data_IF_487827293769
#
_entry.id   IF_487827293769
#
_cell.length_a   1.000
_cell.length_b   1.000
_cell.length_c   1.000
_cell.angle_alpha   90.00
_cell.angle_beta   90.00
_cell.angle_gamma   90.00
#
_symmetry.space_group_name_H-M   'P 1'
#
loop_
_entity.id
_entity.type
_entity.pdbx_description
1 polymer ?
#
# COMPACT_ATOMS: atom_id res chain seq x y z
N UNK A 1 -19.16 -5.87 -4.65
CA UNK A 1 -18.72 -5.34 -4.61
C UNK A 1 -17.65 -4.55 -3.91
N UNK A 2 -18.32 -3.99 -2.74
CA UNK A 2 -17.10 -3.11 -1.67
C UNK A 2 -16.23 -4.66 -0.97
N UNK A 3 -16.97 -5.81 -0.56
CA UNK A 3 -15.91 -7.06 -0.53
C UNK A 3 -14.78 -7.29 -0.88
N UNK A 4 -15.63 -7.44 -2.42
CA UNK A 4 -14.84 -7.85 -3.26
C UNK A 4 -13.46 -7.20 -3.52
N UNK A 5 -13.81 -5.64 -3.78
CA UNK A 5 -12.53 -4.53 -3.78
C UNK A 5 -11.43 -4.54 -2.57
N UNK A 6 -12.47 -5.14 -1.43
CA UNK A 6 -11.38 -5.45 -0.16
C UNK A 6 -10.54 -6.40 -0.11
N UNK A 7 -11.23 -7.63 -0.80
CA UNK A 7 -10.25 -8.86 -0.85
C UNK A 7 -9.32 -8.62 -1.57
N UNK A 8 -9.45 -7.74 -2.96
CA UNK A 8 -8.71 -7.79 -3.80
C UNK A 8 -7.50 -7.12 -2.89
N UNK A 9 -7.44 -5.90 -2.50
CA UNK A 9 -6.67 -5.20 -1.61
C UNK A 9 -6.55 -5.68 -0.76
N UNK A 10 -6.28 -7.33 -0.71
CA UNK A 10 -5.63 -7.77 0.90
C UNK A 10 -5.92 -8.12 1.85
N UNK A 11 -7.35 -7.85 2.00
CA UNK A 11 -7.85 -7.36 3.19
C UNK A 11 -8.73 -8.91 3.80
N UNK A 12 -8.50 -9.56 4.34
CA UNK A 12 -9.09 -10.68 4.35
C UNK A 12 -9.95 -11.24 5.72
N UNK A 13 -9.47 -10.31 6.72
CA UNK A 13 -10.36 -10.19 7.72
C UNK A 13 -11.37 -9.33 8.12
N UNK A 14 -12.84 -9.53 8.46
CA UNK A 14 -13.89 -8.77 8.39
C UNK A 14 -14.56 -8.51 9.25
N UNK A 15 -14.49 -6.94 10.13
CA UNK A 15 -15.28 -7.11 10.96
C UNK A 15 -16.87 -6.22 10.60
N UNK A 16 -18.36 -6.75 10.24
CA UNK A 16 -19.27 -5.94 10.04
C UNK A 16 -19.37 -5.24 10.98
N UNK A 17 -19.86 -3.47 10.81
CA UNK A 17 -20.04 -2.90 11.54
C UNK A 17 -21.20 -1.80 10.72
N UNK A 18 -22.68 -1.66 11.61
CA UNK A 18 -22.52 -2.13 12.97
C UNK A 18 -24.29 -3.30 13.09
N UNK A 19 -24.16 -4.33 14.15
CA UNK A 19 -25.16 -5.26 14.20
C UNK A 19 -25.78 -4.54 15.49
N UNK A 20 -27.16 -3.74 14.89
CA UNK A 20 -27.82 -2.93 16.24
C UNK A 20 -29.19 -4.12 16.72
N UNK A 21 -29.07 -4.05 18.43
CA UNK A 21 -29.99 -5.14 18.79
C UNK A 21 -31.65 -3.92 18.96
N UNK A 22 -31.12 -2.34 18.91
CA UNK A 22 -32.08 -1.27 19.22
C UNK A 22 -32.31 -1.04 18.02
N UNK A 23 -33.35 -0.61 17.93
CA UNK A 23 -34.06 0.53 16.96
C UNK A 23 -35.49 1.07 16.62
N UNK A 24 -35.24 2.52 16.96
CA UNK A 24 -34.31 3.54 15.96
C UNK A 24 -33.24 3.50 17.33
N UNK A 25 -31.90 3.94 16.45
CA UNK A 25 -30.49 3.85 17.22
C UNK A 25 -30.20 4.41 16.45
N UNK A 26 -29.67 6.21 17.00
CA UNK A 26 -28.82 7.18 16.17
C UNK A 26 -27.72 7.13 16.16
N UNK A 27 -26.77 6.19 16.74
CA UNK A 27 -25.44 5.83 16.61
C UNK A 27 -25.31 4.94 15.12
N UNK A 28 -24.01 5.11 14.62
CA UNK A 28 -23.55 4.41 14.08
C UNK A 28 -23.99 3.92 12.57
N UNK A 29 -24.94 4.25 11.96
CA UNK A 29 -25.91 3.67 10.68
C UNK A 29 -24.51 3.19 9.80
N UNK A 30 -24.77 2.21 9.09
CA UNK A 30 -25.66 1.34 8.75
C UNK A 30 -26.09 0.17 9.55
N UNK A 31 -27.29 0.29 9.85
CA UNK A 31 -27.87 -1.13 10.88
C UNK A 31 -27.98 -2.35 10.35
N UNK A 32 -26.99 -3.40 10.19
CA UNK A 32 -27.38 -4.65 9.87
C UNK A 32 -28.49 -5.59 10.32
N UNK A 33 -28.87 -5.48 11.40
CA UNK A 33 -29.94 -5.91 12.06
C UNK A 33 -31.07 -5.50 11.97
N UNK A 34 -30.78 -4.39 13.26
CA UNK A 34 -31.76 -3.22 12.90
C UNK A 34 -33.09 -4.03 13.82
N UNK A 35 -32.95 -4.75 15.26
CA UNK A 35 -33.89 -5.19 15.60
C UNK A 35 -34.89 -5.69 14.91
N UNK A 36 -34.47 -6.45 13.81
CA UNK A 36 -35.02 -6.88 13.28
C UNK A 36 -36.08 -6.69 11.72
N UNK A 37 -36.27 -5.01 11.75
CA UNK A 37 -36.52 -4.40 10.53
C UNK A 37 -36.11 -3.98 9.21
N UNK A 38 -34.95 -4.62 9.17
CA UNK A 38 -33.87 -4.04 7.80
C UNK A 38 -34.18 -5.50 7.16
N UNK A 39 -35.00 -4.88 6.34
CA UNK A 39 -35.40 -6.21 5.06
C UNK A 39 -34.62 -6.52 4.60
N UNK A 40 -33.48 -6.15 4.42
CA UNK A 40 -32.03 -7.58 4.00
C UNK A 40 -31.44 -8.09 4.56
N UNK A 41 -31.23 -8.14 6.18
CA UNK A 41 -31.09 -8.76 7.40
C UNK A 41 -31.02 -10.44 6.73
N UNK A 42 -32.15 -10.90 6.31
CA UNK A 42 -32.07 -12.36 6.14
C UNK A 42 -31.08 -12.86 4.93
N UNK A 43 -30.57 -11.92 4.10
CA UNK A 43 -29.45 -12.25 3.31
C UNK A 43 -28.32 -11.96 4.04
N UNK A 44 -27.91 -11.64 4.53
CA UNK A 44 -26.51 -11.31 5.40
C UNK A 44 -25.84 -12.34 5.72
N UNK A 45 -26.41 -13.55 6.06
CA UNK A 45 -25.92 -14.92 6.30
C UNK A 45 -25.03 -15.00 5.01
N UNK A 46 -25.87 -15.10 4.16
CA UNK A 46 -25.58 -15.47 2.64
C UNK A 46 -23.87 -14.71 2.33
N UNK A 47 -24.35 -13.42 2.59
CA UNK A 47 -23.20 -12.21 2.54
C UNK A 47 -21.90 -12.78 3.25
N UNK A 48 -22.56 -13.20 4.13
CA UNK A 48 -20.82 -13.34 5.22
C UNK A 48 -20.36 -14.71 4.88
N UNK A 49 -21.71 -16.01 4.50
CA UNK A 49 -21.02 -17.13 4.14
C UNK A 49 -19.85 -16.92 2.98
N UNK A 50 -20.18 -16.18 2.04
CA UNK A 50 -19.68 -15.69 0.06
C UNK A 50 -18.25 -15.49 1.05
N UNK A 51 -18.35 -14.13 1.92
CA UNK A 51 -16.87 -13.49 2.64
C UNK A 51 -16.34 -13.98 2.97
N UNK A 52 -16.81 -15.63 4.08
CA UNK A 52 -15.35 -16.32 4.67
C UNK A 52 -15.18 -17.43 3.64
N UNK A 53 -15.67 -17.98 2.65
CA UNK A 53 -15.27 -18.66 1.68
C UNK A 53 -14.31 -17.79 1.06
N UNK A 54 -13.97 -16.76 0.38
CA UNK A 54 -13.06 -15.95 -0.60
C UNK A 54 -12.22 -15.64 0.56
N UNK A 55 -12.05 -15.43 1.95
CA UNK A 55 -11.58 -14.86 2.64
C UNK A 55 -10.50 -15.82 3.16
N UNK A 56 -11.62 -17.14 3.48
CA UNK A 56 -10.34 -18.36 3.28
C UNK A 56 -9.39 -18.66 1.70
N UNK A 57 -10.24 -18.43 1.35
CA UNK A 57 -9.49 -18.96 -0.20
C UNK A 57 -7.99 -17.61 -0.22
N UNK A 58 -7.96 -16.54 -0.32
CA UNK A 58 -7.16 -15.53 -0.26
C UNK A 58 -6.45 -15.69 0.84
N UNK A 59 -6.12 -16.38 2.02
CA UNK A 59 -5.58 -16.72 3.07
C UNK A 59 -4.60 -17.93 3.05
N UNK A 60 -2.98 -17.87 3.56
CA UNK A 60 -2.33 -18.61 4.19
C UNK A 60 -1.41 -19.04 2.70
N UNK A 61 -1.04 -18.05 1.74
CA UNK A 61 0.17 -18.44 0.67
C UNK A 61 1.23 -16.77 0.61
N UNK A 62 1.85 -16.95 0.01
CA UNK A 62 2.30 -16.02 -0.48
C UNK A 62 1.90 -15.43 -1.66
N UNK A 63 2.38 -13.68 -1.04
CA UNK A 63 1.68 -13.36 -1.82
C UNK A 63 2.40 -12.71 -3.16
N UNK A 64 2.18 -13.07 -4.68
CA UNK A 64 2.85 -12.70 -5.95
C UNK A 64 2.88 -11.31 -6.50
N UNK A 65 4.17 -10.66 -5.83
CA UNK A 65 3.85 -8.66 -6.54
C UNK A 65 5.32 -9.04 -6.94
N UNK A 66 5.41 -8.23 -8.17
CA UNK A 66 6.50 -8.16 -9.08
C UNK A 66 7.33 -6.86 -8.32
N UNK A 67 6.35 -5.72 -7.59
CA UNK A 67 6.21 -4.19 -7.61
C UNK A 67 6.34 -3.68 -5.94
N UNK A 68 7.16 -3.41 -5.43
CA UNK A 68 7.14 -2.24 -4.09
C UNK A 68 6.75 -1.11 -4.03
N UNK A 69 6.14 -0.53 -3.47
CA UNK A 69 5.65 1.05 -3.78
C UNK A 69 5.75 1.33 -2.07
N UNK A 70 7.20 2.59 -2.22
CA UNK A 70 7.53 3.26 -0.91
C UNK A 70 5.93 3.91 0.01
N UNK A 71 5.75 3.32 1.13
CA UNK A 71 4.53 4.04 1.41
C UNK A 71 5.36 5.48 2.48
N UNK A 72 5.38 6.42 1.09
CA UNK A 72 5.82 7.79 2.10
C UNK A 72 4.90 8.99 2.99
N UNK A 73 4.21 8.32 3.94
CA UNK A 73 3.81 9.03 5.00
C UNK A 73 4.27 9.97 5.58
N UNK A 74 5.93 9.57 5.46
CA UNK A 74 6.56 10.70 6.37
C UNK A 74 6.97 12.46 5.45
N UNK A 75 6.44 12.31 3.75
CA UNK A 75 6.18 13.15 3.08
C UNK A 75 5.01 14.41 3.44
N UNK A 76 4.15 13.73 4.03
CA UNK A 76 3.26 14.73 4.50
C UNK A 76 3.73 15.44 5.75
N UNK A 77 4.33 14.68 6.86
CA UNK A 77 4.89 15.30 7.90
C UNK A 77 5.66 16.44 7.80
N UNK A 78 6.59 16.28 6.59
CA UNK A 78 7.73 16.87 6.19
C UNK A 78 7.40 18.58 5.44
N UNK A 79 6.21 19.04 5.50
CA UNK A 79 5.74 20.07 4.98
C UNK A 79 6.24 20.67 3.14
N UNK A 80 7.02 19.18 2.57
CA UNK A 80 6.85 20.12 1.22
C UNK A 80 6.05 19.63 0.06
N UNK A 81 6.30 19.66 -0.73
CA UNK A 81 5.15 19.39 -1.89
C UNK A 81 5.10 17.60 -1.53
N UNK A 82 4.46 17.13 -2.17
CA UNK A 82 4.53 15.08 -2.27
C UNK A 82 3.27 14.90 -2.90
N UNK A 83 3.34 13.65 -3.57
CA UNK A 83 2.23 12.99 -4.32
C UNK A 83 1.58 12.03 -3.43
N UNK A 84 0.59 11.73 -3.01
CA UNK A 84 0.21 10.32 -2.08
C UNK A 84 0.02 9.47 -3.23
N UNK A 85 0.50 8.14 -2.19
CA UNK A 85 1.44 6.91 -2.96
C UNK A 85 0.36 6.24 -3.55
N UNK A 86 -1.04 7.03 -2.47
CA UNK A 86 -2.35 6.10 -3.35
C UNK A 86 -2.91 6.24 -5.33
N UNK A 87 -2.50 7.38 -5.66
CA UNK A 87 -2.05 7.73 -6.83
C UNK A 87 -1.23 6.88 -7.88
N UNK A 88 -0.34 6.74 -7.36
CA UNK A 88 0.81 5.30 -8.06
C UNK A 88 -0.13 4.11 -7.89
N UNK A 89 -0.75 3.59 -6.85
CA UNK A 89 -1.24 2.27 -6.38
C UNK A 89 -2.66 2.46 -7.73
N UNK A 90 -3.18 3.42 -7.79
CA UNK A 90 -4.73 3.43 -8.34
C UNK A 90 -4.05 3.14 -10.05
N UNK A 91 -2.76 3.39 -10.11
CA UNK A 91 -2.37 3.45 -11.31
C UNK A 91 -1.93 2.15 -11.78
N UNK A 92 -0.73 2.08 -10.82
CA UNK A 92 -0.51 -0.04 -11.09
C UNK A 92 -1.56 -0.67 -10.91
N UNK A 93 -2.90 -0.49 -10.28
CA UNK A 93 -4.17 -1.64 -10.02
C UNK A 93 -5.13 -1.07 -11.14
N UNK A 94 -4.82 0.07 -12.13
CA UNK A 94 -5.51 0.09 -13.66
C UNK A 94 -5.00 -0.92 -14.62
N UNK A 95 -3.60 -0.94 -14.36
CA UNK A 95 -2.46 -1.48 -15.47
C UNK A 95 -2.66 -3.22 -15.18
N UNK A 96 -3.36 -3.68 -14.13
CA UNK A 96 -2.92 -5.21 -13.50
C UNK A 96 -1.97 -5.60 -13.09
N UNK A 97 -1.31 -4.30 -12.51
CA UNK A 97 -0.06 -4.79 -11.91
C UNK A 97 0.03 -4.68 -10.75
N UNK A 98 0.27 -5.96 -9.60
CA UNK A 98 0.00 -6.12 -8.22
C UNK A 98 1.37 -5.62 -7.40
N UNK A 99 1.15 -5.05 -6.05
CA UNK A 99 2.37 -4.51 -5.35
C UNK A 99 2.27 -4.63 -3.64
N UNK A 100 3.15 -4.31 -3.01
CA UNK A 100 2.72 -4.34 -1.67
C UNK A 100 3.68 -2.99 -1.53
N UNK A 101 3.04 -2.06 -0.24
CA UNK A 101 3.65 -0.76 0.33
C UNK A 101 4.15 -1.22 1.43
N UNK A 102 5.33 -0.87 1.12
CA UNK A 102 6.55 -1.02 2.01
C UNK A 102 7.61 0.29 3.03
N UNK A 103 6.61 0.64 3.73
CA UNK A 103 6.92 1.39 5.11
C UNK A 103 8.81 1.45 5.13
N UNK A 104 9.14 3.04 5.88
CA UNK A 104 10.50 3.25 5.80
C UNK A 104 11.49 2.53 6.59
N UNK A 105 11.04 1.94 7.84
CA UNK A 105 11.72 0.92 8.46
C UNK A 105 12.25 -0.39 7.76
N UNK A 106 10.90 -0.73 6.84
CA UNK A 106 11.25 -2.32 6.36
C UNK A 106 11.95 -2.08 5.48
N UNK A 107 11.68 -0.63 4.76
CA UNK A 107 12.56 -0.73 3.09
C UNK A 107 13.81 -0.46 3.79
N UNK A 108 14.24 0.51 5.13
CA UNK A 108 15.70 0.31 5.51
C UNK A 108 16.57 -0.77 6.16
N UNK A 109 15.97 -2.10 6.42
CA UNK A 109 16.37 -3.04 6.76
C UNK A 109 16.01 -4.15 5.70
N UNK A 110 15.21 -4.03 4.66
CA UNK A 110 15.30 -4.76 3.81
C UNK A 110 17.02 -5.28 2.84
N UNK A 111 16.69 -5.97 2.22
CA UNK A 111 18.17 -6.62 1.00
C UNK A 111 17.77 -6.55 -0.30
N UNK A 112 18.91 -6.07 -1.39
CA UNK A 112 18.93 -6.61 -2.55
C UNK A 112 19.44 -8.21 -2.70
N UNK A 113 18.60 -9.09 -3.07
CA UNK A 113 19.62 -10.30 -3.83
C UNK A 113 19.15 -10.57 -4.93
N UNK A 114 20.37 -10.73 -6.26
CA UNK A 114 19.80 -11.02 -7.72
C UNK A 114 19.69 -9.85 -8.57
N UNK A 115 19.21 -8.44 -7.62
CA UNK A 115 18.31 -7.32 -8.25
C UNK A 115 17.23 -7.21 -7.73
N UNK A 116 16.97 -8.31 -6.72
CA UNK A 116 15.41 -7.94 -6.27
C UNK A 116 15.59 -7.10 -5.05
N UNK A 117 14.56 -6.92 -4.57
CA UNK A 117 14.43 -6.39 -3.31
C UNK A 117 13.66 -7.11 -2.32
N UNK A 118 14.55 -7.99 -1.53
CA UNK A 118 13.57 -8.87 -0.26
C UNK A 118 13.24 -8.06 1.02
N UNK A 119 11.75 -8.72 1.27
CA UNK A 119 11.62 -8.53 2.52
C UNK A 119 10.95 -9.63 2.96
N UNK A 120 10.94 -10.50 4.16
CA UNK A 120 11.18 -11.69 4.77
C UNK A 120 10.84 -12.70 3.72
N UNK A 121 9.78 -13.40 3.08
CA UNK A 121 9.46 -14.33 1.88
C UNK A 121 9.33 -13.80 0.83
N UNK A 122 8.89 -12.28 1.07
CA UNK A 122 8.75 -11.54 -0.42
C UNK A 122 9.83 -10.95 -0.91
N UNK A 123 9.62 -11.08 -2.77
CA UNK A 123 10.62 -10.69 -3.46
C UNK A 123 9.85 -9.67 -4.87
N UNK A 124 10.67 -8.38 -4.72
CA UNK A 124 10.55 -7.35 -5.68
C UNK A 124 10.90 -6.89 -6.73
N UNK A 125 10.64 -7.23 -8.26
CA UNK A 125 11.80 -6.56 -9.63
C UNK A 125 11.85 -5.20 -9.16
N UNK A 126 11.06 -4.11 -9.01
CA UNK A 126 11.46 -2.85 -8.91
C UNK A 126 10.61 -2.16 -7.26
N UNK A 127 11.10 -1.29 -6.67
CA UNK A 127 10.72 -0.13 -6.16
C UNK A 127 10.15 0.77 -6.99
N UNK A 128 9.17 1.45 -6.56
CA UNK A 128 8.47 2.33 -6.78
C UNK A 128 8.08 3.69 -5.74
N UNK A 129 8.59 4.84 -5.89
CA UNK A 129 8.79 6.10 -5.39
C UNK A 129 8.31 7.15 -5.21
N UNK A 130 6.97 7.37 -4.77
CA UNK A 130 6.12 8.53 -4.99
C UNK A 130 6.60 9.75 -4.90
N UNK A 131 6.51 10.71 -6.36
CA UNK A 131 7.15 12.08 -5.71
C UNK A 131 6.97 12.34 -4.14
N UNK A 132 8.44 12.83 -3.80
CA UNK A 132 7.83 13.81 -2.01
C UNK A 132 9.57 14.95 -2.50
N UNK A 133 8.88 15.80 -2.07
CA UNK A 133 10.19 16.70 -1.95
C UNK A 133 11.15 16.84 -1.19
N UNK A 134 10.79 16.20 0.28
CA UNK A 134 11.31 15.78 0.80
C UNK A 134 11.74 14.39 1.13
N UNK A 135 12.63 13.43 1.39
CA UNK A 135 12.65 12.03 2.03
C UNK A 135 13.59 12.00 3.19
N UNK A 136 13.09 11.34 4.17
CA UNK A 136 14.20 10.78 5.23
C UNK A 136 15.21 10.34 4.98
N UNK A 137 16.58 10.76 5.55
CA UNK A 137 17.88 10.53 5.09
C UNK A 137 17.98 8.70 5.33
N UNK A 138 17.30 8.38 5.80
CA UNK A 138 17.23 6.75 6.24
C UNK A 138 16.64 6.41 4.51
N UNK A 139 15.35 6.69 4.53
CA UNK A 139 14.92 6.30 2.74
C UNK A 139 15.61 6.65 1.87
N UNK A 140 16.41 7.84 1.48
CA UNK A 140 17.81 7.94 0.77
C UNK A 140 18.78 7.27 0.72
N UNK A 141 19.30 7.08 1.72
CA UNK A 141 20.32 6.14 2.08
C UNK A 141 20.25 4.23 1.52
N UNK A 142 19.21 4.20 2.30
CA UNK A 142 18.07 2.25 1.37
C UNK A 142 17.97 2.55 0.22
N UNK A 143 17.48 3.72 -0.29
CA UNK A 143 17.37 3.31 -1.84
C UNK A 143 18.75 3.83 -2.68
N UNK A 144 20.04 4.45 -1.83
CA UNK A 144 21.04 4.53 -2.65
C UNK A 144 21.82 3.12 -2.43
N UNK A 145 21.87 2.29 -1.37
CA UNK A 145 22.31 1.37 -1.01
C UNK A 145 21.53 0.50 -2.24
N UNK A 146 20.35 0.24 -2.19
CA UNK A 146 19.56 -0.65 -3.60
C UNK A 146 20.03 -0.53 -4.48
N UNK A 147 20.20 0.48 -5.26
CA UNK A 147 20.22 0.96 -6.71
C UNK A 147 22.35 0.50 -7.06
N UNK A 148 22.66 0.34 -5.89
CA UNK A 148 24.26 0.14 -5.79
C UNK A 148 24.15 -1.02 -5.80
N UNK A 149 23.33 -2.09 -5.02
CA UNK A 149 22.86 -3.44 -5.28
C UNK A 149 22.31 -4.30 -6.22
N UNK A 150 21.87 -3.40 -7.47
CA UNK A 150 21.28 -3.55 -8.55
C UNK A 150 20.00 -3.68 -8.66
N UNK A 151 19.47 -3.02 -7.46
CA UNK A 151 17.76 -3.17 -7.97
C UNK A 151 16.95 -1.77 -8.86
N UNK A 152 15.71 -2.00 -9.22
CA UNK A 152 14.98 -1.20 -9.97
C UNK A 152 14.40 -0.47 -9.54
N UNK A 153 14.60 1.26 -9.28
CA UNK A 153 14.09 2.37 -8.82
C UNK A 153 13.58 2.96 -9.74
N UNK A 154 11.86 3.36 -9.45
CA UNK A 154 11.72 4.29 -10.31
C UNK A 154 11.42 5.44 -9.50
N UNK A 155 11.50 6.63 -9.52
CA UNK A 155 10.73 8.11 -8.90
C UNK A 155 9.74 8.34 -9.85
N UNK A 156 8.49 8.65 -9.10
CA UNK A 156 7.65 9.30 -9.56
C UNK A 156 7.65 10.59 -10.24
N UNK A 157 7.35 11.08 -11.17
CA UNK A 157 7.41 12.29 -11.92
C UNK A 157 8.94 13.07 -11.68
N UNK A 158 9.29 13.15 -10.60
CA UNK A 158 10.99 14.09 -9.65
C UNK A 158 11.93 13.03 -8.50
N UNK A 159 12.75 13.31 -8.86
CA UNK A 159 13.30 13.35 -7.55
C UNK A 159 13.74 13.89 -6.46
N UNK A 160 13.68 13.49 -5.36
CA UNK A 160 13.59 14.70 -3.44
C UNK A 160 14.68 16.13 -3.87
N UNK A 161 14.25 17.03 -3.40
CA UNK A 161 15.03 18.31 -3.66
C UNK A 161 16.30 17.83 -2.36
N UNK A 162 16.11 17.20 -1.33
CA UNK A 162 16.83 17.13 -0.33
C UNK A 162 15.99 16.00 0.56
N UNK A 163 17.02 16.04 1.71
CA UNK A 163 16.28 14.81 2.76
C UNK A 163 15.65 15.84 4.04
N UNK A 164 14.56 15.17 4.73
CA UNK A 164 13.55 16.15 5.59
C UNK A 164 14.57 16.88 6.77
N UNK A 165 15.40 15.85 6.51
CA UNK A 165 16.54 17.07 7.75
C UNK A 165 17.15 18.17 6.81
N UNK A 166 16.79 17.95 5.84
CA UNK A 166 17.42 19.32 4.67
C UNK A 166 18.98 19.39 4.34
N UNK A 167 19.46 18.13 4.33
CA UNK A 167 20.52 17.73 3.74
C UNK A 167 20.22 17.36 1.71
N UNK A 168 21.35 17.60 1.50
CA UNK A 168 21.39 16.62 -0.18
C UNK A 168 21.48 15.63 -0.03
N UNK A 169 20.38 15.22 -1.35
CA UNK A 169 20.05 13.60 -1.75
C UNK A 169 22.07 13.61 -2.22
N UNK A 170 21.86 12.08 -2.26
CA UNK A 170 23.42 11.41 -2.95
C UNK A 170 23.11 11.14 -4.38
N UNK A 171 24.29 11.57 -4.75
CA UNK A 171 24.17 11.07 -6.01
C UNK A 171 24.00 9.83 -6.76
N UNK A 172 23.94 8.87 -5.92
CA UNK A 172 23.28 7.63 -6.40
C UNK A 172 22.03 7.53 -6.96
N UNK A 173 20.80 8.33 -6.40
CA UNK A 173 19.86 8.96 -6.38
C UNK A 173 19.12 8.80 -8.12
N UNK A 174 20.71 9.53 -8.76
CA UNK A 174 20.30 10.48 -10.42
C UNK A 174 20.51 8.80 -11.06
N UNK A 175 20.92 7.62 -10.26
CA UNK A 175 20.91 6.57 -11.32
C UNK A 175 19.74 5.75 -11.58
N UNK A 176 18.45 6.39 -10.48
CA UNK A 176 17.31 5.60 -10.55
C UNK A 176 16.54 5.82 -12.07
N UNK A 177 15.65 5.53 -12.29
CA UNK A 177 14.18 6.13 -13.23
C UNK A 177 13.86 6.94 -12.80
N UNK A 178 13.11 8.08 -13.72
CA UNK A 178 12.32 9.01 -13.58
C UNK A 178 11.19 8.53 -14.62
N UNK A 179 9.98 8.31 -13.76
CA UNK A 179 8.79 8.01 -14.65
C UNK A 179 7.55 8.66 -14.27
N UNK A 180 6.93 8.95 -15.93
CA UNK A 180 5.41 10.47 -15.36
C UNK A 180 4.53 9.83 -14.63
N UNK A 181 3.72 9.92 -13.91
CA UNK A 181 2.30 9.74 -13.45
C UNK A 181 1.30 10.00 -14.99
N UNK A 182 0.74 8.94 -14.95
CA UNK A 182 -0.55 8.82 -16.42
C UNK A 182 -1.64 9.14 -16.20
#
# INVERSE_FOLDING_TARGET
YLVDHMLVCGINYFVPHAFSPKYPDADCPPHFYARGTNSQYPLFRELMLYTKRMAHALSGGVHVADVAVYYNAEAEWSGGKYMLQQEVCCELTRNQIDFDLIPQDVLAASECREGKLVVNEESYGALVVPYSQYLPKRVTDAISRLLEEGLSVLFVDQLPDRTSELLPVGKTLERAEIVPLK
#
